data_IF_294142810597
#
_entry.id   IF_294142810597
#
_cell.length_a   1.000
_cell.length_b   1.000
_cell.length_c   1.000
_cell.angle_alpha   90.00
_cell.angle_beta   90.00
_cell.angle_gamma   90.00
#
_symmetry.space_group_name_H-M   'P 1'
#
loop_
_entity.id
_entity.type
_entity.pdbx_description
1 polymer ?
#
# COMPACT_ATOMS: atom_id res chain seq x y z
N UNK A 1 17.77 7.30 -46.15
CA UNK A 1 17.35 6.89 -45.52
C UNK A 1 17.34 7.34 -44.18
N UNK A 2 16.47 7.41 -43.30
CA UNK A 2 16.34 8.13 -41.87
C UNK A 2 15.11 8.58 -41.66
N UNK A 3 14.02 8.03 -42.40
CA UNK A 3 13.21 8.42 -41.16
C UNK A 3 11.95 7.47 -40.60
N UNK A 4 13.07 7.00 -39.42
CA UNK A 4 12.32 5.86 -38.69
C UNK A 4 11.84 6.75 -37.63
N UNK A 5 10.17 5.96 -37.72
CA UNK A 5 9.66 6.30 -36.80
C UNK A 5 9.88 6.78 -35.50
N UNK A 6 9.36 8.24 -35.35
CA UNK A 6 8.93 8.11 -33.94
C UNK A 6 8.03 8.09 -33.12
N UNK A 7 7.74 7.56 -34.07
CA UNK A 7 6.05 6.36 -33.09
C UNK A 7 6.27 5.63 -32.50
N UNK A 8 7.31 4.98 -33.51
CA UNK A 8 8.17 3.74 -32.36
C UNK A 8 8.61 3.95 -31.00
N UNK A 9 9.59 5.24 -31.05
CA UNK A 9 10.61 5.21 -30.34
C UNK A 9 9.32 5.65 -29.07
N UNK A 10 8.20 6.77 -29.41
CA UNK A 10 7.11 7.24 -28.39
C UNK A 10 6.73 5.80 -27.65
N UNK A 11 6.34 4.92 -28.52
CA UNK A 11 5.32 3.61 -28.49
C UNK A 11 6.51 2.79 -27.23
N UNK A 12 7.68 2.69 -27.30
CA UNK A 12 8.68 1.95 -26.69
C UNK A 12 9.07 2.78 -25.28
N UNK A 13 9.01 4.22 -25.43
CA UNK A 13 9.28 5.24 -24.19
C UNK A 13 7.51 4.70 -23.10
N UNK A 14 6.77 4.91 -23.93
CA UNK A 14 5.64 5.00 -23.02
C UNK A 14 4.80 3.35 -22.52
N UNK A 15 5.68 2.42 -23.16
CA UNK A 15 5.56 0.87 -22.60
C UNK A 15 6.91 0.98 -22.11
N UNK A 16 7.84 1.30 -21.31
CA UNK A 16 8.76 1.19 -20.68
C UNK A 16 8.63 2.15 -19.25
N UNK A 17 7.80 3.18 -19.13
CA UNK A 17 6.94 3.94 -18.44
C UNK A 17 5.95 3.73 -17.73
N UNK A 18 4.75 2.82 -18.72
CA UNK A 18 3.92 1.69 -18.19
C UNK A 18 4.41 0.53 -17.33
N UNK A 19 5.78 0.02 -17.65
CA UNK A 19 6.52 -1.06 -16.88
C UNK A 19 6.28 -0.65 -15.75
N UNK A 20 7.61 0.96 -15.33
CA UNK A 20 8.13 1.35 -13.85
C UNK A 20 7.06 1.47 -12.82
N UNK A 21 6.12 1.77 -12.96
CA UNK A 21 4.62 1.63 -12.08
C UNK A 21 4.46 0.45 -11.62
N UNK A 22 3.80 -0.85 -11.97
CA UNK A 22 4.31 -2.00 -11.27
C UNK A 22 5.50 -2.26 -10.44
N UNK A 23 6.58 -1.63 -10.73
CA UNK A 23 7.77 -1.95 -10.16
C UNK A 23 8.01 -1.36 -8.74
N UNK A 24 7.01 0.35 -9.09
CA UNK A 24 7.09 0.86 -8.11
C UNK A 24 6.26 0.42 -6.93
N UNK A 25 5.04 -0.66 -7.34
CA UNK A 25 3.93 -0.83 -7.06
C UNK A 25 4.42 -1.96 -5.75
N UNK A 26 5.02 -2.59 -6.39
CA UNK A 26 5.91 -3.87 -5.83
C UNK A 26 6.46 -3.64 -4.72
N UNK A 27 7.30 -2.68 -4.83
CA UNK A 27 8.27 -2.68 -4.01
C UNK A 27 8.52 -2.91 -2.58
N UNK A 28 7.10 -2.27 -1.81
CA UNK A 28 6.69 -1.94 -0.52
C UNK A 28 6.36 -3.45 0.10
N UNK A 29 5.55 -4.17 -0.95
CA UNK A 29 5.35 -5.74 -0.39
C UNK A 29 6.30 -6.64 -0.36
N UNK A 30 7.29 -6.46 -1.64
CA UNK A 30 8.81 -7.21 -1.39
C UNK A 30 9.30 -6.67 0.10
N UNK A 31 9.79 -5.56 0.56
CA UNK A 31 10.62 -5.46 1.54
C UNK A 31 9.61 -6.02 2.96
N UNK A 32 8.46 -6.15 2.59
CA UNK A 32 7.16 -6.35 3.74
C UNK A 32 7.71 -8.32 3.67
N UNK A 33 7.62 -8.81 2.39
CA UNK A 33 7.89 -10.06 2.20
C UNK A 33 8.67 -11.11 3.09
N UNK A 34 9.90 -10.18 2.32
CA UNK A 34 11.19 -10.22 2.48
C UNK A 34 11.75 -10.26 3.94
N UNK A 35 11.43 -9.00 4.90
CA UNK A 35 11.36 -8.96 6.07
C UNK A 35 10.81 -10.01 6.81
N UNK A 36 9.58 -10.51 6.52
CA UNK A 36 8.53 -11.28 6.97
C UNK A 36 9.39 -12.86 7.17
N UNK A 37 9.75 -12.96 6.07
CA UNK A 37 10.48 -14.35 5.69
C UNK A 37 11.45 -14.49 6.46
N UNK A 38 12.35 -13.71 6.21
CA UNK A 38 13.93 -13.71 7.31
C UNK A 38 13.47 -13.99 8.66
N UNK A 39 12.83 -13.40 9.07
CA UNK A 39 11.81 -13.24 10.91
C UNK A 39 11.61 -14.77 10.86
N UNK A 40 11.06 -15.37 10.17
CA UNK A 40 10.52 -16.89 10.22
C UNK A 40 11.35 -18.06 10.32
N UNK A 41 12.05 -17.60 9.28
CA UNK A 41 13.53 -19.00 8.78
C UNK A 41 14.63 -18.72 9.27
N UNK A 42 15.29 -17.23 9.80
CA UNK A 42 16.59 -17.30 10.23
C UNK A 42 16.09 -17.32 11.99
N UNK A 43 17.18 -18.53 12.46
CA UNK A 43 17.05 -18.34 13.74
C UNK A 43 18.22 -17.18 14.61
N UNK A 44 19.03 -17.02 13.58
CA UNK A 44 19.79 -16.01 14.06
C UNK A 44 19.36 -14.49 14.68
N UNK A 45 19.70 -13.98 16.04
CA UNK A 45 19.13 -13.00 16.61
C UNK A 45 20.06 -11.45 15.59
N UNK A 46 20.72 -11.63 14.83
CA UNK A 46 20.95 -10.68 13.65
C UNK A 46 20.44 -10.75 12.73
N UNK A 47 19.87 -12.19 12.02
CA UNK A 47 18.98 -12.13 11.31
C UNK A 47 17.00 -11.45 11.23
N UNK A 48 17.05 -11.93 12.60
CA UNK A 48 15.59 -11.35 13.53
C UNK A 48 15.11 -10.00 13.68
N UNK A 49 16.73 -9.16 13.72
CA UNK A 49 16.55 -7.96 13.87
C UNK A 49 17.18 -7.44 12.57
N UNK A 50 17.45 -8.21 11.41
CA UNK A 50 17.50 -7.80 10.28
C UNK A 50 16.25 -7.67 9.49
N UNK A 51 15.18 -8.89 9.41
CA UNK A 51 14.29 -9.03 8.72
C UNK A 51 13.13 -7.81 9.58
N UNK A 52 13.18 -7.63 10.88
CA UNK A 52 12.41 -6.78 11.82
C UNK A 52 12.92 -5.24 11.71
N UNK A 53 13.88 -4.83 10.76
CA UNK A 53 14.48 -3.30 10.49
C UNK A 53 13.57 -3.56 8.80
N UNK A 54 13.61 -4.55 7.66
CA UNK A 54 13.05 -4.45 6.53
C UNK A 54 11.92 -4.56 6.87
N UNK A 55 11.55 -5.12 7.43
CA UNK A 55 9.86 -5.13 7.69
C UNK A 55 9.54 -3.84 7.96
N UNK A 56 10.44 -2.70 9.04
CA UNK A 56 9.81 -1.65 9.53
C UNK A 56 9.76 -1.04 8.21
N UNK A 57 10.78 -0.82 7.18
CA UNK A 57 11.51 -0.36 6.09
C UNK A 57 10.22 -0.46 5.11
N UNK A 58 9.53 -1.36 4.50
CA UNK A 58 8.51 -2.22 3.85
C UNK A 58 7.18 -0.90 4.70
N UNK A 59 6.87 -1.41 5.92
CA UNK A 59 5.74 -0.64 6.25
C UNK A 59 5.69 0.84 6.08
N UNK A 60 6.97 1.39 6.19
CA UNK A 60 7.48 3.01 6.62
C UNK A 60 7.15 3.57 5.12
N UNK A 61 7.83 2.57 3.91
CA UNK A 61 7.56 3.07 2.64
C UNK A 61 6.39 3.16 2.10
N UNK A 62 5.45 1.58 2.52
CA UNK A 62 3.96 1.57 2.33
C UNK A 62 3.17 2.80 2.52
N UNK A 63 3.44 3.44 4.22
CA UNK A 63 2.46 4.69 4.36
C UNK A 63 3.16 6.29 4.13
N UNK A 64 4.85 6.23 3.53
CA UNK A 64 4.94 6.63 2.69
C UNK A 64 4.35 7.27 1.31
N UNK A 65 4.07 5.98 0.81
CA UNK A 65 3.40 5.80 -0.66
C UNK A 65 2.10 6.02 -0.54
N UNK A 66 1.61 6.11 0.37
CA UNK A 66 0.21 6.42 0.40
C UNK A 66 -0.25 7.60 0.80
N UNK A 67 0.75 8.70 1.34
CA UNK A 67 0.82 10.02 1.86
C UNK A 67 1.10 10.94 0.72
N UNK A 68 2.02 10.57 0.29
CA UNK A 68 2.68 11.39 -1.12
C UNK A 68 1.65 11.21 -2.56
N UNK A 69 0.55 10.14 -2.76
CA UNK A 69 -0.48 10.33 -3.66
C UNK A 69 -1.10 11.18 -3.03
N UNK A 70 -1.62 11.45 -2.01
CA UNK A 70 -2.14 12.95 -1.37
C UNK A 70 -1.89 14.28 -1.23
N UNK A 71 -0.51 14.24 -1.10
CA UNK A 71 -0.02 15.58 -1.19
C UNK A 71 -0.50 16.42 -2.79
N UNK A 72 -0.51 15.51 -3.39
CA UNK A 72 -0.47 16.47 -5.13
C UNK A 72 -2.16 16.67 -4.88
N UNK A 73 -2.99 16.41 -4.36
CA UNK A 73 -4.77 16.45 -3.59
C UNK A 73 -4.82 17.67 -2.59
N UNK A 74 -3.83 18.00 -1.87
CA UNK A 74 -4.31 18.68 -0.70
C UNK A 74 -3.54 20.33 -0.79
N UNK A 75 -3.84 20.78 -2.14
CA UNK A 75 -4.76 22.72 -1.23
C UNK A 75 -6.13 22.50 -0.52
N UNK A 76 -6.26 22.65 0.22
CA UNK A 76 -6.94 22.87 1.12
C UNK A 76 -6.78 22.10 2.37
N UNK A 77 -6.79 22.99 3.83
CA UNK A 77 -7.15 23.35 4.94
C UNK A 77 -7.74 22.59 5.91
N UNK A 78 -7.60 21.94 6.86
CA UNK A 78 -8.27 23.05 7.94
C UNK A 78 -7.47 21.79 9.16
N UNK A 79 -6.90 22.98 10.37
CA UNK A 79 -6.75 22.61 11.07
C UNK A 79 -7.70 22.19 12.47
N UNK A 80 -7.31 20.70 12.86
CA UNK A 80 -7.65 20.00 14.07
C UNK A 80 -7.02 18.78 14.62
N UNK A 81 -6.72 18.82 15.83
CA UNK A 81 -6.48 17.68 16.51
C UNK A 81 -6.37 16.26 16.60
N UNK A 82 -5.79 16.07 14.92
CA UNK A 82 -6.37 14.39 14.65
C UNK A 82 -4.75 13.90 14.59
N UNK A 83 -4.73 13.01 15.30
CA UNK A 83 -3.80 11.85 15.82
C UNK A 83 -3.38 12.19 13.90
N UNK A 84 -1.82 12.27 13.49
CA UNK A 84 -1.33 12.30 12.22
C UNK A 84 -1.95 10.90 11.75
N UNK A 85 -2.48 10.93 10.50
CA UNK A 85 -3.18 9.61 9.56
C UNK A 85 -2.00 8.77 9.46
N UNK A 86 -0.86 9.63 9.31
CA UNK A 86 0.12 8.37 8.88
C UNK A 86 0.46 7.67 10.34
N UNK A 87 0.01 7.86 11.35
CA UNK A 87 -0.13 6.82 12.52
C UNK A 87 -1.27 5.88 12.37
N UNK A 88 -2.50 6.35 12.09
CA UNK A 88 -3.35 5.64 11.76
C UNK A 88 -3.13 4.40 10.54
N UNK A 89 -2.31 5.20 9.58
CA UNK A 89 -2.10 3.58 9.02
C UNK A 89 -1.02 2.92 9.36
N UNK A 90 -0.45 3.28 10.27
CA UNK A 90 0.97 2.26 10.63
C UNK A 90 0.09 0.97 11.60
N UNK A 91 -1.01 1.21 11.83
CA UNK A 91 -1.60 0.01 12.74
C UNK A 91 -1.60 -1.32 12.61
N UNK A 92 -1.86 -1.38 11.18
CA UNK A 92 -2.32 -3.16 10.59
C UNK A 92 -1.12 -3.76 10.70
N UNK A 93 0.30 -2.57 10.28
CA UNK A 93 1.85 -3.38 10.38
C UNK A 93 2.43 -3.36 11.35
N UNK A 94 2.06 -2.73 12.87
CA UNK A 94 1.81 -3.02 14.11
C UNK A 94 1.63 -4.01 14.70
N UNK A 95 0.29 -4.52 14.22
CA UNK A 95 -0.87 -6.13 14.51
C UNK A 95 0.04 -7.06 13.91
N UNK A 96 0.92 -6.65 12.64
CA UNK A 96 1.06 -7.91 11.92
C UNK A 96 2.65 -7.94 12.96
N UNK A 97 3.27 -7.27 12.76
CA UNK A 97 4.94 -7.03 13.43
C UNK A 97 4.92 -7.75 14.55
N UNK A 98 3.69 -7.31 15.74
CA UNK A 98 3.74 -7.97 17.04
C UNK A 98 3.32 -9.56 16.70
N UNK A 99 2.39 -10.16 15.61
CA UNK A 99 1.94 -11.26 15.45
C UNK A 99 3.42 -12.22 14.74
N UNK A 100 4.04 -11.47 14.01
CA UNK A 100 5.13 -12.21 13.81
C UNK A 100 6.83 -12.77 15.21
N UNK A 101 7.00 -11.56 15.81
CA UNK A 101 7.32 -11.39 17.12
C UNK A 101 7.14 -12.40 18.13
N UNK A 102 5.80 -12.23 18.28
CA UNK A 102 5.03 -13.52 19.04
C UNK A 102 5.52 -14.94 18.85
N UNK A 103 5.16 -14.63 17.07
CA UNK A 103 5.17 -16.75 16.80
C UNK A 103 7.17 -17.00 16.28
N UNK A 104 7.87 -15.92 16.51
CA UNK A 104 9.28 -16.25 16.51
C UNK A 104 9.91 -16.31 18.13
N UNK A 105 9.51 -15.87 19.23
CA UNK A 105 9.93 -15.94 20.60
C UNK A 105 9.21 -17.02 21.36
N UNK A 106 8.05 -17.03 20.88
CA UNK A 106 7.09 -17.96 21.80
C UNK A 106 6.77 -19.13 21.30
N UNK A 107 6.70 -20.41 21.84
CA UNK A 107 6.55 -21.51 21.49
C UNK A 107 5.21 -22.25 21.63
N UNK A 108 4.39 -21.18 22.21
CA UNK A 108 3.41 -22.27 22.74
C UNK A 108 2.04 -21.31 22.60
N UNK A 109 1.13 -22.69 22.40
CA UNK A 109 -0.22 -22.54 21.40
C UNK A 109 -0.80 -21.52 21.90
N UNK A 110 -1.03 -21.00 23.32
CA UNK A 110 -1.73 -19.38 23.49
C UNK A 110 -1.52 -18.08 22.75
N UNK A 111 0.26 -18.17 23.08
CA UNK A 111 0.72 -17.13 21.85
C UNK A 111 0.52 -17.27 20.32
N UNK A 112 0.55 -18.51 19.51
CA UNK A 112 -0.01 -18.93 18.18
C UNK A 112 -1.11 -18.12 18.10
N UNK A 113 -2.45 -18.41 19.11
CA UNK A 113 -3.71 -18.49 19.21
C UNK A 113 -3.87 -16.46 19.30
N UNK A 114 -2.73 -16.21 19.86
CA UNK A 114 -3.35 -14.43 20.34
C UNK A 114 -2.41 -14.07 18.35
N UNK A 115 -1.12 -14.40 18.00
CA UNK A 115 -0.89 -14.17 16.61
C UNK A 115 -1.43 -14.34 15.88
N UNK A 116 -2.35 -14.99 15.69
CA UNK A 116 -3.08 -15.49 14.48
C UNK A 116 -4.25 -14.37 14.37
N UNK A 117 -4.89 -14.08 15.76
CA UNK A 117 -6.08 -13.13 15.95
C UNK A 117 -5.36 -11.57 15.70
N UNK A 118 -4.06 -11.18 15.74
CA UNK A 118 -3.37 -10.25 15.44
C UNK A 118 -3.08 -9.99 13.71
N UNK A 119 -2.64 -11.09 13.33
CA UNK A 119 -2.47 -10.85 11.95
C UNK A 119 -3.94 -10.91 11.14
N UNK A 120 -5.13 -12.20 11.85
CA UNK A 120 -6.12 -11.73 11.01
C UNK A 120 -7.12 -10.55 11.45
N UNK A 121 -7.01 -9.94 12.38
CA UNK A 121 -7.17 -8.17 12.41
C UNK A 121 -6.16 -7.61 11.49
N UNK A 122 -4.78 -7.53 11.55
CA UNK A 122 -4.14 -6.64 10.50
C UNK A 122 -4.00 -6.90 8.80
N UNK A 123 -4.68 -7.66 8.52
CA UNK A 123 -5.28 -8.51 7.14
C UNK A 123 -6.28 -7.65 6.73
N UNK A 124 -7.39 -8.11 8.26
CA UNK A 124 -9.03 -7.13 7.59
C UNK A 124 -9.17 -5.94 7.73
N UNK A 125 -8.01 -5.06 8.06
CA UNK A 125 -7.60 -3.65 8.48
C UNK A 125 -7.27 -3.19 6.55
N UNK A 126 -6.42 -4.31 6.22
CA UNK A 126 -5.99 -3.84 4.87
C UNK A 126 -6.37 -4.26 3.65
N UNK A 127 -7.63 -5.25 4.19
CA UNK A 127 -8.33 -5.68 3.01
C UNK A 127 -9.38 -4.44 3.09
N UNK A 128 -9.91 -3.83 4.00
CA UNK A 128 -11.01 -3.04 4.12
C UNK A 128 -10.88 -1.60 3.50
N UNK A 129 -9.55 -1.69 3.57
CA UNK A 129 -8.93 -0.40 2.89
C UNK A 129 -9.00 -0.58 1.76
N UNK A 130 -8.76 -2.26 1.09
CA UNK A 130 -8.69 -1.84 -0.40
C UNK A 130 -10.24 -2.23 -1.10
N UNK A 131 -11.06 -2.48 -0.44
CA UNK A 131 -12.42 -2.41 -0.96
C UNK A 131 -13.45 -0.80 -0.68
N UNK A 132 -12.81 0.05 0.44
CA UNK A 132 -13.03 1.45 0.24
C UNK A 132 -12.20 2.50 -0.91
N UNK A 133 -11.28 2.00 -1.24
CA UNK A 133 -10.90 2.80 -2.27
C UNK A 133 -11.73 2.27 -3.82
N UNK A 134 -11.89 1.26 -3.99
CA UNK A 134 -12.57 0.49 -5.05
C UNK A 134 -14.15 1.39 -5.08
N UNK A 135 -14.68 1.54 -4.12
CA UNK A 135 -16.12 1.89 -3.88
C UNK A 135 -16.08 3.30 -4.39
N UNK A 136 -14.90 3.93 -3.83
CA UNK A 136 -14.99 5.38 -3.74
C UNK A 136 -14.49 6.06 -5.47
N UNK A 137 -13.93 5.16 -6.04
CA UNK A 137 -13.84 5.11 -7.54
C UNK A 137 -15.08 5.10 -8.34
N UNK A 138 -16.07 3.90 -7.97
CA UNK A 138 -16.86 3.68 -8.78
C UNK A 138 -18.14 4.88 -8.84
N UNK A 139 -18.31 5.74 -7.10
CA UNK A 139 -19.18 6.74 -7.06
C UNK A 139 -18.15 7.87 -7.71
N UNK A 140 -17.36 8.01 -8.25
CA UNK A 140 -16.75 9.23 -9.31
C UNK A 140 -16.64 8.84 -9.93
N UNK A 141 -17.13 7.66 -10.98
CA UNK A 141 -17.81 7.35 -12.32
C UNK A 141 -18.79 7.69 -12.66
N UNK A 142 -19.69 7.22 -11.89
CA UNK A 142 -21.13 7.40 -11.93
C UNK A 142 -21.90 8.81 -11.87
N UNK A 143 -21.40 9.46 -10.72
CA UNK A 143 -21.42 10.81 -10.80
C UNK A 143 -20.70 11.64 -11.99
N UNK A 144 -19.60 11.75 -12.73
CA UNK A 144 -19.31 11.94 -13.76
C UNK A 144 -20.11 11.88 -14.73
N UNK A 145 -20.70 10.51 -15.41
CA UNK A 145 -21.68 9.94 -16.06
C UNK A 145 -22.74 11.08 -16.13
N UNK A 146 -22.93 10.79 -14.82
CA UNK A 146 -24.94 11.59 -14.89
C UNK A 146 -24.69 13.40 -14.94
N UNK A 147 -23.62 14.20 -14.53
CA UNK A 147 -23.47 14.98 -15.40
C UNK A 147 -23.33 15.24 -16.79
N UNK A 148 -22.57 14.62 -17.32
CA UNK A 148 -22.93 14.28 -18.97
C UNK A 148 -23.79 14.51 -19.48
N UNK A 149 -24.58 13.36 -18.92
CA UNK A 149 -26.06 13.45 -19.48
C UNK A 149 -26.52 14.39 -19.34
N UNK A 150 -26.54 15.10 -18.11
CA UNK A 150 -27.69 16.39 -17.63
C UNK A 150 -26.25 17.78 -19.27
N UNK A 151 -26.05 17.69 -19.27
CA UNK A 151 -25.14 18.51 -20.63
C UNK A 151 -25.54 18.20 -21.91
N UNK A 152 -26.01 17.05 -22.12
CA UNK A 152 -26.05 17.13 -23.78
C UNK A 152 -27.82 17.33 -23.28
N UNK A 153 -28.64 17.17 -22.56
CA UNK A 153 -29.83 17.58 -22.82
C UNK A 153 -30.31 18.99 -22.54
N UNK A 154 -29.59 19.66 -22.49
CA UNK A 154 -29.59 21.26 -22.25
C UNK A 154 -29.28 21.68 -23.78
N UNK A 155 -28.84 21.08 -24.71
CA UNK A 155 -28.50 21.64 -25.89
C UNK A 155 -29.24 21.76 -27.34
N UNK A 156 -30.48 20.75 -26.72
CA UNK A 156 -31.65 21.00 -27.92
C UNK A 156 -32.70 21.18 -27.15
#
# INVERSE_FOLDING_TARGET
MGSGNLADKYNGIACNIMIIKPIYEILPSLYLAAGSSSVLWIDSNLGIAGGALLFCLGALIWVMRSNFRRHDQVVHSRKRFTIPESLYEFMPFFFIAVALSLASTQSTLLAYGIAMLCMYRGCSLLYLRHKYRQHAWQKAQTTTAAAQSSKHRTVD
#
